data_IF_116310096929
#
_entry.id   IF_116310096929
#
_cell.length_a   1.000
_cell.length_b   1.000
_cell.length_c   1.000
_cell.angle_alpha   90.00
_cell.angle_beta   90.00
_cell.angle_gamma   90.00
#
_symmetry.space_group_name_H-M   'P 1'
#
loop_
_entity.id
_entity.type
_entity.pdbx_description
1 polymer ?
#
# COMPACT_ATOMS: atom_id res chain seq x y z
N UNK A 1 2.33 -0.36 -10.05
CA UNK A 1 1.75 -0.83 -8.44
C UNK A 1 2.24 0.44 -7.60
N UNK A 2 0.59 0.81 -6.80
CA UNK A 2 0.46 1.77 -5.60
C UNK A 2 1.01 0.96 -4.24
N UNK A 3 1.81 1.86 -3.78
CA UNK A 3 1.01 1.52 -2.28
C UNK A 3 1.42 2.89 -1.43
N UNK A 4 1.09 2.85 -0.22
CA UNK A 4 1.14 3.59 0.60
C UNK A 4 1.96 3.52 2.19
N UNK A 5 2.78 4.17 2.78
CA UNK A 5 4.05 3.92 3.38
C UNK A 5 3.60 5.60 5.08
N UNK A 6 3.40 5.46 5.83
CA UNK A 6 3.65 5.68 7.19
C UNK A 6 5.26 6.08 7.76
N UNK A 7 5.13 7.62 8.64
CA UNK A 7 6.09 7.60 9.17
C UNK A 7 6.95 6.72 10.17
N UNK A 8 5.30 6.05 10.36
CA UNK A 8 6.06 5.18 12.14
C UNK A 8 6.55 3.63 11.37
N UNK A 9 6.24 3.53 9.95
CA UNK A 9 6.74 2.17 9.13
C UNK A 9 5.51 1.43 8.71
N UNK A 10 4.37 1.86 8.98
CA UNK A 10 3.10 0.86 8.49
C UNK A 10 3.74 1.03 6.40
N UNK A 11 2.61 0.14 5.76
CA UNK A 11 2.53 0.46 4.71
C UNK A 11 1.10 -0.64 4.40
N UNK A 12 0.52 0.00 3.55
CA UNK A 12 -0.60 -0.41 2.99
C UNK A 12 -1.06 -0.84 1.21
N UNK A 13 -1.01 -1.71 0.74
CA UNK A 13 -0.95 -1.61 -0.57
C UNK A 13 -1.90 -2.60 -0.70
N UNK A 14 -2.30 -2.94 -2.26
CA UNK A 14 -4.05 -3.00 -2.89
C UNK A 14 -3.22 -4.92 -2.91
N UNK A 15 -4.24 -5.71 -2.45
CA UNK A 15 -3.80 -7.01 -2.88
C UNK A 15 -5.54 -7.94 -3.20
N UNK A 16 -5.30 -8.53 -4.21
CA UNK A 16 -6.61 -9.56 -4.37
C UNK A 16 -6.16 -10.81 -4.08
N UNK A 17 -7.14 -11.00 -3.10
CA UNK A 17 -7.26 -12.05 -2.20
C UNK A 17 -9.02 -13.24 -2.93
N UNK A 18 -8.52 -14.48 -3.49
CA UNK A 18 -9.73 -15.44 -4.04
C UNK A 18 -10.67 -14.42 -4.90
N UNK A 19 -10.09 -13.35 -5.74
CA UNK A 19 -10.90 -12.58 -6.26
C UNK A 19 -11.72 -11.22 -5.51
N UNK A 20 -11.42 -11.23 -4.56
CA UNK A 20 -11.92 -9.83 -3.68
C UNK A 20 -10.39 -8.98 -3.12
N UNK A 21 -10.96 -7.92 -3.64
CA UNK A 21 -10.07 -6.58 -3.43
C UNK A 21 -9.72 -6.55 -2.14
N UNK A 22 -8.78 -6.15 -1.59
CA UNK A 22 -8.29 -6.02 -0.24
C UNK A 22 -7.34 -4.58 0.37
N UNK A 23 -6.89 -4.55 1.05
CA UNK A 23 -6.15 -3.30 1.45
C UNK A 23 -5.12 -4.30 2.22
N UNK A 24 -4.12 -4.68 2.06
CA UNK A 24 -2.98 -5.02 3.04
C UNK A 24 -2.56 -4.13 4.07
N UNK A 25 -2.16 -4.32 5.20
CA UNK A 25 -1.73 -3.71 6.17
C UNK A 25 -0.17 -4.23 6.82
N UNK A 26 0.63 -3.78 6.56
CA UNK A 26 1.65 -4.19 7.45
C UNK A 26 2.61 -3.39 8.31
N UNK A 27 3.17 -3.86 9.29
CA UNK A 27 4.05 -2.86 10.07
C UNK A 27 5.75 -3.37 10.67
N UNK A 28 6.58 -2.67 9.86
CA UNK A 28 7.75 -2.70 10.04
C UNK A 28 8.42 -3.93 8.71
N UNK A 29 7.87 -4.28 8.25
CA UNK A 29 7.34 -6.00 7.30
C UNK A 29 6.23 -6.77 7.63
N UNK A 30 5.75 -6.58 9.09
CA UNK A 30 5.36 -8.15 9.84
C UNK A 30 4.19 -7.49 9.28
N UNK A 31 3.20 -8.76 9.25
CA UNK A 31 1.59 -8.47 8.22
C UNK A 31 0.68 -8.48 9.51
N UNK A 32 0.27 -6.93 9.04
CA UNK A 32 -0.97 -6.74 10.20
C UNK A 32 -2.63 -7.02 10.44
N UNK A 33 -2.80 -7.06 8.99
CA UNK A 33 -3.79 -7.53 8.63
C UNK A 33 -4.40 -7.45 7.12
N UNK A 34 -5.70 -7.85 6.81
CA UNK A 34 -6.31 -7.04 5.11
C UNK A 34 -7.39 -6.63 6.33
N UNK A 35 -7.62 -5.32 4.66
CA UNK A 35 -8.79 -4.63 5.21
C UNK A 35 -9.95 -4.59 3.98
N UNK A 36 -11.02 -4.66 3.84
CA UNK A 36 -11.55 -4.34 3.34
C UNK A 36 -12.31 -2.67 2.92
N UNK A 37 -11.74 -1.73 3.85
CA UNK A 37 -12.01 -0.45 3.29
C UNK A 37 -11.37 0.16 3.88
N UNK A 38 -11.21 1.70 3.67
CA UNK A 38 -9.94 2.61 3.75
C UNK A 38 -10.57 2.96 5.50
N UNK A 39 -11.94 2.52 5.78
CA UNK A 39 -12.01 3.24 6.88
C UNK A 39 -11.94 2.32 8.05
N UNK A 40 -11.55 0.50 7.44
CA UNK A 40 -10.61 0.20 8.62
C UNK A 40 -9.19 -0.20 8.63
N UNK A 41 -8.54 0.43 7.30
CA UNK A 41 -7.15 0.87 7.87
C UNK A 41 -6.92 1.83 8.59
N UNK A 42 -7.64 3.01 8.83
CA UNK A 42 -8.13 3.94 9.60
C UNK A 42 -7.91 3.85 10.92
N UNK A 43 -8.64 2.25 11.48
CA UNK A 43 -7.92 1.79 12.88
C UNK A 43 -7.13 1.64 13.06
N UNK A 44 -6.10 1.33 12.36
CA UNK A 44 -4.48 0.60 12.21
C UNK A 44 -3.36 2.03 11.41
N UNK A 45 -3.92 2.32 11.00
CA UNK A 45 -2.99 3.45 10.90
C UNK A 45 -3.70 5.01 10.30
N UNK A 46 -3.08 6.08 10.89
CA UNK A 46 -3.23 7.59 10.51
C UNK A 46 -2.98 7.84 9.03
N UNK A 47 -4.24 7.79 8.51
CA UNK A 47 -4.74 8.10 7.04
C UNK A 47 -3.90 9.22 6.80
N UNK A 48 -3.80 10.15 7.40
CA UNK A 48 -3.11 11.59 6.78
C UNK A 48 -1.77 11.78 6.84
N UNK A 49 -1.13 10.74 7.44
CA UNK A 49 0.38 10.29 7.81
C UNK A 49 0.39 9.73 6.33
N UNK A 50 -0.10 9.15 6.08
CA UNK A 50 0.04 8.24 4.69
C UNK A 50 0.78 8.69 3.67
N UNK A 51 1.77 8.87 2.67
CA UNK A 51 2.25 8.73 1.40
C UNK A 51 1.83 7.82 0.58
N UNK A 52 1.82 8.03 -0.29
CA UNK A 52 1.69 7.48 -1.46
C UNK A 52 3.41 6.90 -2.60
N UNK A 53 3.73 5.67 -2.40
CA UNK A 53 4.87 5.65 -3.34
C UNK A 53 4.50 5.44 -5.05
N UNK A 54 5.22 5.67 -5.43
CA UNK A 54 4.68 4.63 -6.98
C UNK A 54 6.00 4.57 -7.75
N UNK A 55 6.28 2.92 -8.19
CA UNK A 55 7.12 2.47 -8.32
C UNK A 55 7.70 2.93 -9.72
N UNK A 56 9.14 3.55 -9.36
CA UNK A 56 10.02 4.57 -10.25
C UNK A 56 10.64 3.36 -11.24
N UNK A 57 10.23 2.11 -11.27
CA UNK A 57 10.67 1.08 -12.54
C UNK A 57 10.12 1.48 -13.47
N UNK A 58 8.76 1.50 -13.20
CA UNK A 58 7.95 1.71 -14.60
C UNK A 58 8.11 2.51 -15.17
N UNK A 59 7.86 3.90 -14.65
CA UNK A 59 8.46 5.41 -15.40
C UNK A 59 9.50 5.08 -16.69
N UNK A 60 10.74 4.33 -15.70
CA UNK A 60 12.43 4.09 -16.26
C UNK A 60 11.99 3.17 -17.39
N UNK A 61 11.54 2.08 -16.98
CA UNK A 61 11.39 1.30 -18.32
C UNK A 61 10.61 1.98 -19.58
N UNK A 62 9.21 2.77 -19.23
CA UNK A 62 8.62 3.20 -19.92
C UNK A 62 9.86 4.55 -21.37
N UNK A 63 10.41 5.21 -20.51
CA UNK A 63 11.19 5.82 -21.18
C UNK A 63 12.66 5.45 -21.74
N UNK A 64 13.03 3.95 -21.38
CA UNK A 64 13.79 3.30 -21.95
C UNK A 64 13.38 3.03 -23.08
N UNK A 65 12.15 2.47 -23.48
CA UNK A 65 11.61 1.95 -24.89
C UNK A 65 11.10 3.22 -25.99
N UNK A 66 10.69 4.35 -25.20
CA UNK A 66 10.43 5.31 -25.97
C UNK A 66 11.55 6.24 -26.58
#
# INVERSE_FOLDING_TARGET
MRRWVSSDGHEVDPVVIEGRPLLRVRHLGYHVGYCGSVAEVAAHVDLADLVEVVELRQAAEARTQG
#
